data_IF_370489033048
#
_entry.id   IF_370489033048
#
_cell.length_a   1.000
_cell.length_b   1.000
_cell.length_c   1.000
_cell.angle_alpha   90.00
_cell.angle_beta   90.00
_cell.angle_gamma   90.00
#
_symmetry.space_group_name_H-M   'P 1'
#
loop_
_entity.id
_entity.type
_entity.pdbx_description
1 polymer ?
#
# COMPACT_ATOMS: atom_id res chain seq x y z
N UNK A 1 -19.10 -1.38 6.71
CA UNK A 1 -18.04 -0.73 7.89
C UNK A 1 -16.70 -1.82 6.96
N UNK A 2 -15.29 -0.64 6.94
CA UNK A 2 -14.84 -1.36 6.54
C UNK A 2 -13.41 -0.89 7.74
N UNK A 3 -12.20 -1.97 7.81
CA UNK A 3 -11.31 -1.89 8.83
C UNK A 3 -9.80 -1.80 8.26
N UNK A 4 -9.31 -0.75 8.28
CA UNK A 4 -7.87 -1.05 7.95
C UNK A 4 -6.91 -1.99 8.95
N UNK A 5 -6.30 -2.93 8.42
CA UNK A 5 -5.53 -3.94 8.59
C UNK A 5 -4.22 -3.93 8.63
N UNK A 6 -3.05 -4.39 8.59
CA UNK A 6 -1.66 -4.60 7.97
C UNK A 6 -1.55 -6.12 8.05
N UNK A 7 -0.68 -6.08 6.92
CA UNK A 7 -0.05 -7.45 6.21
C UNK A 7 1.18 -8.04 6.17
N UNK A 8 1.65 -8.25 7.19
CA UNK A 8 3.13 -8.44 7.42
C UNK A 8 3.70 -9.07 6.42
N UNK A 9 3.40 -10.63 6.13
CA UNK A 9 4.09 -11.31 4.92
C UNK A 9 3.09 -12.12 4.11
N UNK A 10 3.37 -13.37 3.17
CA UNK A 10 2.52 -14.08 2.24
C UNK A 10 2.40 -15.16 3.25
N UNK A 11 2.85 -15.93 3.72
CA UNK A 11 2.86 -16.94 4.88
C UNK A 11 1.61 -17.63 5.10
N UNK A 12 0.45 -16.61 5.52
CA UNK A 12 -0.67 -16.96 6.33
C UNK A 12 -1.69 -17.26 4.65
N UNK A 13 -2.78 -18.35 4.86
CA UNK A 13 -3.94 -17.75 3.86
C UNK A 13 -4.66 -16.93 2.93
N UNK A 14 -4.89 -16.08 4.60
CA UNK A 14 -5.22 -14.51 4.54
C UNK A 14 -5.20 -13.55 3.91
N UNK A 15 -3.44 -13.80 4.04
CA UNK A 15 -2.64 -12.60 4.02
C UNK A 15 -2.37 -12.78 2.06
N UNK A 16 -2.36 -14.04 1.69
CA UNK A 16 -2.19 -14.79 0.19
C UNK A 16 -3.10 -13.86 -0.44
N UNK A 17 -4.59 -14.05 -0.14
CA UNK A 17 -5.28 -13.98 -0.68
C UNK A 17 -5.49 -12.61 -0.85
N UNK A 18 -5.35 -11.67 0.19
CA UNK A 18 -5.25 -10.31 0.43
C UNK A 18 -4.18 -10.06 -0.84
N UNK A 19 -3.15 -10.01 -0.76
CA UNK A 19 -2.15 -9.94 -1.64
C UNK A 19 -2.61 -10.08 -2.86
N UNK A 20 -3.02 -11.28 -3.06
CA UNK A 20 -3.60 -11.52 -4.82
C UNK A 20 -5.01 -10.26 -5.10
N UNK A 21 -5.11 -9.86 -4.27
CA UNK A 21 -6.81 -8.93 -4.40
C UNK A 21 -5.97 -7.61 -4.36
N UNK A 22 -4.92 -7.10 -3.60
CA UNK A 22 -4.01 -5.79 -4.32
C UNK A 22 -3.20 -6.17 -5.38
N UNK A 23 -2.52 -7.06 -6.01
CA UNK A 23 -2.12 -7.17 -7.16
C UNK A 23 -3.00 -6.94 -8.06
N UNK A 24 -4.11 -7.24 -8.16
CA UNK A 24 -5.25 -7.34 -8.78
C UNK A 24 -5.61 -5.49 -9.09
N UNK A 25 -6.07 -4.71 -7.53
CA UNK A 25 -6.33 -3.29 -7.76
C UNK A 25 -4.74 -2.71 -8.06
N UNK A 26 -3.57 -3.24 -8.40
CA UNK A 26 -2.63 -2.46 -8.65
C UNK A 26 -2.48 -2.30 -10.36
N UNK A 27 -2.67 -3.50 -11.12
CA UNK A 27 -2.95 -3.99 -12.41
C UNK A 27 -3.91 -2.95 -12.72
N UNK A 28 -5.17 -3.15 -12.35
CA UNK A 28 -5.99 -2.30 -12.70
C UNK A 28 -6.51 -0.68 -12.31
N UNK A 29 -4.92 -0.17 -11.24
CA UNK A 29 -4.22 1.08 -11.60
C UNK A 29 -4.02 1.77 -12.35
N UNK A 30 -2.32 0.69 -12.94
CA UNK A 30 -1.36 1.06 -12.45
C UNK A 30 -0.63 0.75 -14.06
N UNK A 31 -1.58 0.63 -15.44
CA UNK A 31 -1.40 -0.26 -16.25
C UNK A 31 -0.35 0.17 -16.51
N UNK A 32 0.84 1.05 -16.59
CA UNK A 32 2.05 1.35 -16.88
C UNK A 32 3.07 0.98 -16.03
N UNK A 33 2.64 0.21 -15.04
CA UNK A 33 3.57 -0.30 -13.77
C UNK A 33 4.04 -1.59 -14.77
N UNK A 34 5.01 -2.21 -14.25
CA UNK A 34 6.09 -3.66 -14.66
C UNK A 34 5.29 -4.81 -14.05
N UNK A 35 4.97 -5.34 -14.28
CA UNK A 35 4.31 -6.39 -14.12
C UNK A 35 5.10 -7.27 -13.38
N UNK A 36 6.40 -7.48 -13.21
CA UNK A 36 7.41 -7.66 -12.32
C UNK A 36 7.70 -7.04 -11.29
N UNK A 37 7.15 -5.82 -10.95
CA UNK A 37 7.00 -5.38 -10.00
C UNK A 37 6.14 -5.16 -8.67
N UNK A 38 4.85 -5.33 -9.79
CA UNK A 38 3.43 -5.95 -8.71
C UNK A 38 3.75 -7.26 -7.96
N UNK A 39 4.18 -8.41 -9.15
CA UNK A 39 4.46 -9.70 -8.25
C UNK A 39 5.58 -9.89 -6.84
N UNK A 40 6.37 -8.90 -7.61
CA UNK A 40 7.48 -8.87 -6.18
C UNK A 40 7.00 -8.08 -5.28
N UNK A 41 5.64 -7.45 -5.01
CA UNK A 41 5.09 -7.06 -3.37
C UNK A 41 5.84 -8.10 -2.53
N UNK A 42 4.77 -9.12 -2.96
CA UNK A 42 5.07 -10.31 -1.64
C UNK A 42 6.23 -10.23 -0.98
N UNK A 43 7.08 -10.63 -2.21
CA UNK A 43 9.03 -10.57 -1.46
C UNK A 43 9.38 -9.48 -0.69
N UNK A 44 8.85 -8.34 -1.57
CA UNK A 44 9.27 -7.00 -0.67
C UNK A 44 8.74 -6.63 1.01
N UNK A 45 7.62 -7.40 0.96
CA UNK A 45 7.07 -7.65 2.32
C UNK A 45 8.15 -9.08 3.40
N UNK A 46 8.64 -9.90 2.90
CA UNK A 46 9.40 -10.97 3.64
C UNK A 46 10.96 -10.76 3.78
N UNK A 47 11.10 -9.89 3.03
CA UNK A 47 12.58 -8.78 2.80
C UNK A 47 12.83 -7.38 2.85
N UNK A 48 12.83 -6.79 3.88
CA UNK A 48 13.29 -5.84 4.31
C UNK A 48 14.36 -5.27 3.73
N UNK A 49 15.68 -5.87 3.94
CA UNK A 49 17.09 -5.74 3.73
C UNK A 49 17.21 -5.23 2.15
N UNK A 50 16.34 -6.00 1.30
CA UNK A 50 16.46 -6.28 -0.11
C UNK A 50 16.66 -4.55 -0.46
N UNK A 51 15.77 -3.30 -0.02
CA UNK A 51 15.80 -2.02 -0.52
C UNK A 51 16.19 -1.35 0.66
N UNK A 52 16.92 -1.11 1.88
CA UNK A 52 17.20 -1.06 3.22
C UNK A 52 16.17 -0.21 4.36
N UNK A 53 14.98 -0.31 3.47
CA UNK A 53 13.55 0.13 4.36
C UNK A 53 12.81 -0.87 4.31
N UNK A 54 12.32 -0.57 5.56
CA UNK A 54 11.18 -1.09 5.99
C UNK A 54 9.83 -1.18 5.47
N UNK A 55 9.72 -1.74 4.58
CA UNK A 55 8.16 -2.29 3.73
C UNK A 55 6.81 -2.40 4.45
N UNK A 56 5.86 -1.79 4.25
CA UNK A 56 4.61 -1.93 5.27
C UNK A 56 3.64 -2.21 4.19
N UNK A 57 2.52 -3.15 4.14
CA UNK A 57 1.48 -2.86 3.36
C UNK A 57 0.09 -2.59 4.84
N UNK A 58 -0.76 -2.31 4.41
CA UNK A 58 -1.95 -1.68 4.44
C UNK A 58 -3.38 -2.36 3.96
N UNK A 59 -3.91 -2.88 4.30
CA UNK A 59 -5.23 -3.08 3.20
C UNK A 59 -6.49 -2.54 4.14
N UNK A 60 -7.52 -1.98 3.47
CA UNK A 60 -8.87 -1.67 3.92
C UNK A 60 -9.55 -3.00 3.54
N UNK A 61 -10.61 -3.44 4.31
CA UNK A 61 -11.18 -4.71 3.88
C UNK A 61 -12.54 -4.71 4.66
N UNK A 62 -13.82 -5.78 3.97
CA UNK A 62 -14.47 -5.45 4.81
C UNK A 62 -14.39 -7.27 5.58
N UNK A 63 -15.51 -7.44 6.61
CA UNK A 63 -15.93 -8.72 7.32
C UNK A 63 -15.88 -9.84 6.80
N UNK A 64 -15.77 -9.75 5.17
CA UNK A 64 -15.57 -11.00 4.11
C UNK A 64 -14.57 -11.17 3.39
N UNK A 65 -13.53 -10.33 3.98
CA UNK A 65 -11.95 -9.89 3.30
C UNK A 65 -12.22 -9.50 2.08
N UNK A 66 -13.09 -8.60 1.89
CA UNK A 66 -12.91 -7.99 0.29
C UNK A 66 -12.19 -6.86 0.46
N UNK A 67 -11.34 -6.81 -0.26
CA UNK A 67 -10.19 -6.04 0.27
C UNK A 67 -10.65 -4.44 -1.18
N UNK A 68 -10.75 -3.48 -0.38
CA UNK A 68 -11.48 -2.07 -1.38
C UNK A 68 -10.24 -1.00 -1.83
N UNK A 69 -9.32 -1.11 -1.11
CA UNK A 69 -8.09 -0.26 -1.29
C UNK A 69 -6.78 -0.92 -0.68
N UNK A 70 -5.55 -0.22 -0.67
CA UNK A 70 -4.39 -0.39 -0.32
C UNK A 70 -3.52 0.65 -0.25
N UNK A 71 -2.34 0.51 1.11
CA UNK A 71 -1.33 1.54 1.10
C UNK A 71 -0.03 0.87 1.39
N UNK A 72 0.72 1.02 0.85
CA UNK A 72 2.06 0.50 0.55
C UNK A 72 3.12 1.71 0.71
N UNK A 73 3.81 1.33 2.34
CA UNK A 73 4.41 2.67 3.29
C UNK A 73 5.87 1.79 2.90
N UNK A 74 7.02 2.62 2.70
CA UNK A 74 8.25 2.84 3.06
C UNK A 74 8.95 3.31 4.17
N UNK A 75 9.76 2.84 4.92
CA UNK A 75 10.68 3.21 5.94
C UNK A 75 11.85 3.56 6.61
N UNK A 76 12.27 4.91 6.05
CA UNK A 76 13.87 4.98 6.46
C UNK A 76 14.38 4.99 8.14
N UNK A 77 14.87 3.97 8.69
CA UNK A 77 14.93 4.24 10.03
C UNK A 77 16.10 5.74 10.51
N UNK A 78 17.13 5.29 9.63
CA UNK A 78 18.35 6.21 9.97
C UNK A 78 18.22 7.56 9.67
N UNK A 79 17.34 8.09 8.51
CA UNK A 79 17.12 9.50 8.27
C UNK A 79 15.84 9.82 8.83
N UNK A 80 15.03 8.54 9.11
CA UNK A 80 13.99 9.02 9.84
C UNK A 80 12.87 9.85 8.51
N UNK A 81 12.38 8.90 7.44
CA UNK A 81 11.13 9.57 7.22
C UNK A 81 10.35 8.27 6.34
N UNK A 82 9.53 8.47 5.50
CA UNK A 82 8.87 7.63 4.97
C UNK A 82 8.40 8.02 3.29
N UNK A 83 8.21 7.09 2.69
CA UNK A 83 7.68 7.28 1.59
C UNK A 83 6.56 6.35 1.09
N UNK A 84 5.58 6.82 0.78
CA UNK A 84 4.38 6.14 -0.05
C UNK A 84 4.28 6.00 -1.16
N UNK A 85 4.77 4.41 -1.58
CA UNK A 85 5.27 3.85 -2.62
C UNK A 85 4.06 3.53 -3.18
N UNK A 86 2.74 3.40 -2.79
CA UNK A 86 1.53 2.65 -3.77
C UNK A 86 0.33 3.05 -2.30
N UNK A 87 -0.78 3.87 -2.95
CA UNK A 87 -1.85 4.08 -2.81
C UNK A 87 -3.01 3.74 -3.41
N UNK A 88 -3.80 2.89 -3.51
CA UNK A 88 -4.89 3.17 -4.85
C UNK A 88 -6.41 1.93 -3.58
N UNK A 89 -7.45 2.64 -4.25
CA UNK A 89 -8.73 2.09 -4.57
C UNK A 89 -9.39 1.26 -5.62
N UNK A 90 -9.80 0.38 -5.28
CA UNK A 90 -11.09 -0.37 -6.80
C UNK A 90 -11.40 0.14 -6.99
N UNK A 91 -11.80 0.35 -8.88
CA UNK A 91 -12.46 1.01 -9.55
C UNK A 91 -13.74 0.47 -9.78
N UNK A 92 -14.75 1.39 -9.87
CA UNK A 92 -15.87 1.39 -10.27
C UNK A 92 -17.13 1.37 -9.01
N UNK A 93 -16.40 1.62 -7.52
CA UNK A 93 -17.08 1.80 -6.49
C UNK A 93 -16.91 3.03 -5.99
N UNK A 94 -17.44 4.20 -5.63
CA UNK A 94 -17.08 5.62 -4.71
C UNK A 94 -16.52 4.75 -3.91
N UNK A 95 -15.54 5.70 -3.62
CA UNK A 95 -14.33 5.09 -2.51
C UNK A 95 -14.68 5.33 -1.51
N UNK A 96 -16.16 6.18 -0.93
CA UNK A 96 -16.38 6.06 0.48
C UNK A 96 -15.55 6.32 1.81
N UNK A 97 -14.71 7.34 1.63
CA UNK A 97 -13.74 7.68 1.93
C UNK A 97 -12.76 6.54 2.25
N UNK A 98 -12.17 5.85 1.75
CA UNK A 98 -11.57 4.69 2.11
C UNK A 98 -9.94 5.12 1.52
N UNK A 99 -9.82 5.91 0.78
CA UNK A 99 -8.33 6.61 0.21
C UNK A 99 -8.06 7.43 1.30
N UNK A 100 -9.31 8.40 1.77
CA UNK A 100 -8.59 9.35 2.90
C UNK A 100 -8.11 8.40 3.91
N UNK A 101 -8.95 7.47 4.56
CA UNK A 101 -8.86 6.64 6.00
C UNK A 101 -7.58 5.78 5.33
N UNK A 102 -7.49 4.97 4.40
CA UNK A 102 -5.49 5.21 4.32
C UNK A 102 -4.78 5.59 4.53
N UNK A 103 -4.62 6.99 3.90
CA UNK A 103 -3.85 8.30 3.83
C UNK A 103 -3.48 8.37 5.49
N UNK A 104 -4.84 8.92 6.41
CA UNK A 104 -4.85 8.86 7.86
C UNK A 104 -4.41 7.95 8.50
N UNK A 105 -3.99 6.68 7.59
CA UNK A 105 -3.21 5.43 8.36
C UNK A 105 -1.95 5.81 8.04
N UNK A 106 -1.59 5.88 7.14
CA UNK A 106 -0.34 6.11 6.88
C UNK A 106 0.30 7.28 7.39
N UNK A 107 -0.25 7.91 7.30
CA UNK A 107 -0.04 9.39 8.94
C UNK A 107 0.43 9.20 9.67
N UNK A 108 -0.61 7.82 10.39
CA UNK A 108 -0.46 7.71 11.84
C UNK A 108 0.34 6.37 12.05
N UNK A 109 1.00 5.94 11.12
CA UNK A 109 2.22 5.02 10.57
C UNK A 109 3.76 5.70 10.71
N UNK A 110 3.51 6.59 9.86
CA UNK A 110 4.81 7.55 9.75
C UNK A 110 4.83 8.49 11.22
N UNK A 111 4.26 9.06 12.05
CA UNK A 111 4.37 9.57 13.01
C UNK A 111 5.00 8.45 13.87
N UNK A 112 4.25 7.55 14.23
CA UNK A 112 4.31 6.22 14.95
C UNK A 112 5.82 5.73 15.26
N UNK A 113 6.44 5.75 14.16
CA UNK A 113 7.51 5.38 13.53
C UNK A 113 8.86 6.42 13.79
N UNK A 114 8.08 7.82 14.23
CA UNK A 114 9.14 9.23 14.39
C UNK A 114 9.95 9.65 13.18
N UNK A 115 8.93 9.26 12.04
CA UNK A 115 9.69 9.86 10.40
C UNK A 115 9.43 11.25 10.79
N UNK A 116 10.23 12.17 10.24
CA UNK A 116 9.89 13.25 9.96
C UNK A 116 9.25 14.24 8.91
N UNK A 117 9.11 13.28 8.18
CA UNK A 117 8.52 13.66 6.78
C UNK A 117 7.72 12.05 6.18
N UNK A 118 7.06 12.47 5.06
CA UNK A 118 6.43 11.64 4.61
C UNK A 118 6.21 12.24 3.39
N UNK A 119 6.96 11.38 2.07
CA UNK A 119 7.47 12.03 0.84
C UNK A 119 6.32 10.65 -0.11
N UNK A 120 6.20 11.31 -0.79
CA UNK A 120 5.51 10.35 -2.30
C UNK A 120 5.47 11.15 -3.43
N UNK A 121 5.49 10.28 -4.67
CA UNK A 121 5.52 11.32 -6.08
C UNK A 121 3.88 10.55 -6.47
N UNK A 122 2.87 11.55 -7.21
CA UNK A 122 1.94 11.80 -8.13
C UNK A 122 1.77 12.04 -9.35
N UNK A 123 2.00 11.64 -10.71
CA UNK A 123 1.23 12.21 -11.84
C UNK A 123 0.28 13.07 -11.60
N UNK A 124 1.09 14.14 -12.49
CA UNK A 124 -0.20 15.29 -12.81
C UNK A 124 -1.62 14.47 -13.11
N UNK A 125 -2.74 15.05 -12.99
CA UNK A 125 -4.44 14.57 -13.45
C UNK A 125 -3.97 14.38 -14.91
N UNK A 126 -3.46 15.59 -15.82
CA UNK A 126 -3.58 15.55 -17.16
C UNK A 126 -1.92 15.02 -17.82
N UNK A 127 -2.96 13.57 -18.02
CA UNK A 127 -1.85 12.78 -19.09
C UNK A 127 -0.56 13.15 -19.87
N UNK A 128 -0.51 14.08 -20.23
CA UNK A 128 -0.18 15.42 -21.53
C UNK A 128 0.78 16.57 -20.94
N UNK A 129 0.90 16.40 -19.48
CA UNK A 129 1.87 17.77 -18.13
C UNK A 129 3.08 16.69 -18.05
#
# INVERSE_FOLDING_TARGET
MFRIRRVYDDVLPVNRAALEQVKAIMRSRFASAPAGEIDQLGRHLHDPFLKRFRTTLSVAEDGRRRVFGFAVLLHEPRIRFCYLDWIATQVGKASGGVGGALYDRVRHEAAAFGAQALFFECLPDDPEL
#
